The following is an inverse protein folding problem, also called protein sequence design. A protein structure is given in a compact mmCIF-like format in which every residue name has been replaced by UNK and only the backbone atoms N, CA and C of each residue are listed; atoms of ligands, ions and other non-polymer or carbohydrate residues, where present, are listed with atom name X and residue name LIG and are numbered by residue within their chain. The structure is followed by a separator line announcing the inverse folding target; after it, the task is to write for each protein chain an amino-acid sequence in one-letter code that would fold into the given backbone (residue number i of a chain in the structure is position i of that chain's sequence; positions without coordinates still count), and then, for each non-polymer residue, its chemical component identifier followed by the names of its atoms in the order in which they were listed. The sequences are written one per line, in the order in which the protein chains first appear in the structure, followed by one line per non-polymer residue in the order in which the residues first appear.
data_IF_583083314488
#
_entry.id   IF_583083314488
#
_cell.length_a   1.000
_cell.length_b   1.000
_cell.length_c   1.000
_cell.angle_alpha   90.00
_cell.angle_beta   90.00
_cell.angle_gamma   90.00
#
_symmetry.space_group_name_H-M   'P 1'
#
loop_
_entity.id
_entity.type
_entity.pdbx_description
1 polymer ?
#
# COMPACT_ATOMS: atom_id res chain seq x y z
N UNK A 1 -75.13 1.35 21.51
CA UNK A 1 -73.65 1.68 21.80
C UNK A 1 -72.83 0.77 21.35
N UNK A 2 -71.68 1.27 20.45
CA UNK A 2 -71.58 0.18 19.40
C UNK A 2 -69.90 0.63 19.70
N UNK A 3 -69.17 0.08 20.17
CA UNK A 3 -67.74 0.35 20.28
C UNK A 3 -66.86 -0.17 19.40
N UNK A 4 -66.34 0.44 18.29
CA UNK A 4 -65.18 0.31 17.64
C UNK A 4 -64.29 0.32 18.07
N UNK A 5 -63.55 -1.06 18.41
CA UNK A 5 -61.92 -1.29 18.34
C UNK A 5 -61.17 -1.09 16.77
N UNK A 6 -59.92 0.24 16.95
CA UNK A 6 -58.89 0.66 16.07
C UNK A 6 -58.24 -0.08 16.15
N UNK A 7 -57.76 -1.29 15.88
CA UNK A 7 -56.64 -1.95 15.49
C UNK A 7 -54.92 -1.05 14.73
N UNK A 8 -54.54 -0.77 15.84
CA UNK A 8 -53.58 0.33 14.48
C UNK A 8 -52.43 -0.92 14.92
N UNK A 9 -52.58 -1.65 13.61
CA UNK A 9 -50.55 -2.27 12.79
C UNK A 9 -49.80 -1.27 12.70
N UNK A 10 -48.93 -1.28 13.45
CA UNK A 10 -47.94 -0.68 13.47
C UNK A 10 -47.06 -1.62 12.90
N UNK A 11 -46.52 -1.34 11.27
CA UNK A 11 -45.77 -1.99 10.14
C UNK A 11 -44.60 -1.48 11.02
N UNK A 12 -43.55 -2.40 11.76
CA UNK A 12 -42.36 -1.96 12.02
C UNK A 12 -41.24 -2.27 10.32
N UNK A 13 -40.83 -1.36 9.76
CA UNK A 13 -40.35 -1.32 8.53
C UNK A 13 -38.44 -1.39 9.15
N UNK A 14 -37.92 -3.12 9.28
CA UNK A 14 -36.88 -2.85 9.89
C UNK A 14 -35.91 -2.75 8.32
N UNK A 15 -35.57 -1.52 7.92
CA UNK A 15 -34.24 -1.43 7.08
C UNK A 15 -33.05 -2.09 7.49
N UNK A 16 -32.67 -3.19 6.73
CA UNK A 16 -31.88 -3.70 6.97
C UNK A 16 -30.78 -3.25 6.53
N UNK A 17 -29.52 -2.51 6.89
CA UNK A 17 -28.73 -1.95 6.72
C UNK A 17 -27.55 -3.02 5.88
N UNK A 18 -27.82 -3.36 5.01
CA UNK A 18 -26.65 -4.63 4.17
C UNK A 18 -25.27 -3.23 3.97
N UNK A 19 -24.59 -3.08 4.77
CA UNK A 19 -23.29 -2.62 5.00
C UNK A 19 -22.26 -3.51 3.96
N UNK A 20 -22.31 -3.26 2.49
CA UNK A 20 -21.03 -3.86 1.68
C UNK A 20 -20.05 -3.20 1.94
N UNK A 21 -19.34 -4.26 2.82
CA UNK A 21 -18.05 -4.04 2.78
C UNK A 21 -17.19 -4.56 1.98
N UNK A 22 -16.58 -3.19 1.20
CA UNK A 22 -15.83 -3.45 0.16
C UNK A 22 -14.64 -3.70 0.77
N UNK A 23 -14.13 -5.16 0.74
CA UNK A 23 -13.57 -6.23 0.70
C UNK A 23 -12.06 -5.48 -0.62
N UNK A 24 -11.22 -4.42 0.02
CA UNK A 24 -10.50 -3.80 -1.01
C UNK A 24 -9.72 -5.14 -2.06
N UNK A 25 -9.84 -5.38 -3.15
CA UNK A 25 -9.09 -6.50 -3.79
C UNK A 25 -8.12 -6.67 -3.67
N UNK A 26 -7.23 -7.51 -3.14
CA UNK A 26 -5.42 -7.69 -3.30
C UNK A 26 -5.31 -7.49 -4.66
N UNK A 27 -4.22 -6.53 -4.58
CA UNK A 27 -3.01 -6.56 -5.80
C UNK A 27 -2.92 -7.49 -6.60
N UNK A 28 -2.83 -7.13 -8.02
CA UNK A 28 -2.45 -9.05 -8.66
C UNK A 28 -1.15 -9.34 -8.21
N UNK A 29 -0.99 -10.36 -9.02
CA UNK A 29 0.43 -11.41 -8.92
C UNK A 29 0.66 -12.58 -9.46
N UNK A 30 1.25 -12.22 -10.39
CA UNK A 30 2.19 -11.20 -10.38
C UNK A 30 2.10 -10.33 -11.48
N UNK A 31 2.37 -8.71 -11.12
CA UNK A 31 2.13 -7.73 -11.11
C UNK A 31 3.14 -7.14 -12.47
N UNK A 32 2.88 -6.70 -13.58
CA UNK A 32 3.42 -6.59 -14.53
C UNK A 32 4.55 -4.85 -14.08
N UNK A 33 5.58 -5.51 -14.80
CA UNK A 33 6.94 -4.09 -14.30
C UNK A 33 6.26 -2.77 -15.18
N UNK A 34 5.85 -1.80 -14.49
CA UNK A 34 5.99 -0.64 -14.98
C UNK A 34 6.58 0.60 -14.58
N UNK A 35 7.31 0.46 -13.88
CA UNK A 35 8.67 0.97 -12.43
C UNK A 35 9.65 1.54 -13.62
N UNK A 36 10.22 2.05 -13.65
CA UNK A 36 11.51 2.91 -14.55
C UNK A 36 12.35 1.88 -14.28
N UNK A 37 13.13 1.42 -14.26
CA UNK A 37 14.70 0.88 -13.57
C UNK A 37 15.83 1.82 -12.93
N UNK A 38 15.91 1.67 -11.97
CA UNK A 38 17.65 2.27 -11.24
C UNK A 38 18.33 2.10 -12.35
N UNK A 39 19.40 3.56 -12.57
CA UNK A 39 20.99 3.50 -12.94
C UNK A 39 21.62 2.03 -12.41
N UNK A 40 22.40 1.45 -13.43
CA UNK A 40 23.47 0.00 -12.77
C UNK A 40 23.89 -0.07 -11.40
N UNK A 41 24.72 1.30 -11.13
CA UNK A 41 24.92 2.19 -10.07
C UNK A 41 23.78 1.77 -8.81
N UNK A 42 23.28 1.93 -8.97
CA UNK A 42 22.04 2.19 -8.04
C UNK A 42 21.14 1.03 -7.45
N UNK A 43 21.46 0.44 -8.98
CA UNK A 43 20.33 -0.81 -8.65
C UNK A 43 21.26 -2.53 -7.83
N UNK A 44 22.37 -2.31 -8.04
CA UNK A 44 23.35 -3.05 -7.17
C UNK A 44 23.81 -2.97 -5.76
N UNK A 45 23.46 -1.51 -4.87
CA UNK A 45 23.54 -1.14 -4.02
C UNK A 45 22.60 -2.08 -2.88
N UNK A 46 23.44 -2.14 -1.85
CA UNK A 46 22.36 -2.37 -0.91
C UNK A 46 22.79 -2.46 0.83
N UNK A 47 22.07 -1.42 1.15
CA UNK A 47 23.09 -0.97 2.81
C UNK A 47 21.73 -1.78 3.78
N UNK A 48 21.05 -2.54 3.77
CA UNK A 48 19.94 -3.09 4.46
C UNK A 48 20.65 -3.31 5.42
N UNK A 49 21.95 -4.20 5.56
CA UNK A 49 22.30 -4.63 6.82
C UNK A 49 22.70 -3.74 7.76
N UNK A 50 22.82 -2.18 7.58
CA UNK A 50 23.23 -1.44 8.43
C UNK A 50 21.71 -0.41 8.97
N UNK A 51 20.69 -0.58 8.44
CA UNK A 51 19.26 -0.01 8.49
C UNK A 51 18.53 -0.71 9.44
N UNK A 52 18.24 0.40 10.28
CA UNK A 52 16.93 -0.24 11.42
C UNK A 52 15.50 -0.68 10.60
N UNK A 53 15.10 -1.83 10.93
CA UNK A 53 14.08 -2.36 10.63
C UNK A 53 12.52 -1.92 11.42
N UNK A 54 13.02 -1.33 12.56
CA UNK A 54 11.80 -0.84 13.81
C UNK A 54 11.25 0.64 12.69
N UNK A 55 12.34 1.27 12.82
CA UNK A 55 12.02 2.45 11.97
C UNK A 55 11.78 2.57 10.60
N UNK A 56 12.33 1.69 9.68
CA UNK A 56 11.21 1.70 8.43
C UNK A 56 9.94 1.16 8.57
N UNK A 57 9.56 -0.33 9.77
CA UNK A 57 8.25 0.01 9.88
C UNK A 57 7.80 1.10 10.18
N UNK A 58 7.75 2.31 11.38
CA UNK A 58 7.29 3.19 11.73
C UNK A 58 7.18 4.23 10.45
N UNK A 59 8.37 4.50 9.93
CA UNK A 59 8.07 5.48 8.48
C UNK A 59 6.98 4.96 7.56
N UNK A 60 6.94 3.43 7.14
CA UNK A 60 6.23 3.02 6.35
C UNK A 60 4.71 2.86 6.98
N UNK A 61 3.99 3.13 8.54
CA UNK A 61 2.72 2.70 8.81
C UNK A 61 2.48 4.18 9.10
N UNK A 62 3.24 4.82 9.46
CA UNK A 62 3.02 6.10 9.98
C UNK A 62 3.29 7.59 9.74
N UNK A 63 4.75 8.06 9.56
CA UNK A 63 5.19 9.05 9.35
C UNK A 63 6.48 9.53 8.22
N UNK A 64 6.35 8.54 7.20
CA UNK A 64 7.16 8.79 5.62
C UNK A 64 6.31 9.71 5.15
N UNK A 65 6.94 10.83 4.56
CA UNK A 65 7.03 12.24 3.98
C UNK A 65 6.79 12.31 2.36
N UNK A 66 5.88 12.94 1.55
CA UNK A 66 4.59 13.50 2.16
C UNK A 66 3.70 12.59 2.70
N UNK A 67 3.69 11.37 2.43
CA UNK A 67 2.23 10.49 3.23
C UNK A 67 3.11 9.36 3.65
N UNK A 68 2.76 8.60 4.36
CA UNK A 68 3.03 7.18 5.08
C UNK A 68 2.52 5.91 3.62
N UNK A 69 3.63 5.22 3.77
CA UNK A 69 3.42 4.12 2.35
C UNK A 69 2.45 3.11 2.39
N UNK A 70 1.72 2.99 3.98
CA UNK A 70 0.85 2.33 3.41
C UNK A 70 -0.63 2.91 2.99
N UNK A 71 -0.30 4.05 3.02
CA UNK A 71 -1.99 4.61 2.42
C UNK A 71 -2.12 4.22 0.88
N UNK A 72 -1.21 4.27 0.00
CA UNK A 72 -0.99 3.69 -0.90
C UNK A 72 -0.85 1.73 -1.15
N UNK A 73 0.22 1.48 -0.35
CA UNK A 73 0.51 0.14 -0.55
C UNK A 73 -0.21 -1.11 0.40
N UNK A 74 -0.53 -0.64 1.45
CA UNK A 74 -1.66 -1.18 2.27
C UNK A 74 -0.69 -1.55 3.88
N UNK A 75 -1.57 -1.52 4.72
CA UNK A 75 -0.68 -2.05 6.13
C UNK A 75 0.13 -3.40 6.49
N UNK A 76 -0.31 -4.25 5.32
CA UNK A 76 0.41 -5.61 4.99
C UNK A 76 1.12 -5.63 4.16
N UNK A 77 1.59 -4.37 3.09
CA UNK A 77 2.21 -3.99 1.86
C UNK A 77 1.60 -4.72 0.57
N UNK A 78 0.48 -5.45 0.63
CA UNK A 78 -0.46 -5.98 -0.22
C UNK A 78 -1.27 -5.34 -1.44
N UNK A 79 -0.90 -4.26 -1.83
CA UNK A 79 -1.29 -2.68 -2.63
C UNK A 79 -2.77 -2.42 -2.02
N UNK A 80 -3.48 -2.86 -1.38
CA UNK A 80 -4.93 -2.81 -1.10
C UNK A 80 -5.24 -1.55 0.11
N UNK A 81 -3.86 -0.14 0.21
CA UNK A 81 -4.23 1.12 0.64
C UNK A 81 -5.37 1.71 0.55
N UNK A 82 -6.02 2.91 1.31
CA UNK A 82 -6.95 3.24 0.52
C UNK A 82 -6.73 3.86 -0.60
N UNK A 83 -5.80 5.07 -0.61
CA UNK A 83 -5.58 5.65 -1.83
C UNK A 83 -4.97 4.89 -2.90
N UNK A 84 -4.33 3.82 -2.44
CA UNK A 84 -3.90 2.94 -3.60
C UNK A 84 -5.08 2.31 -4.31
N UNK A 85 -6.29 1.96 -4.33
CA UNK A 85 -7.53 1.41 -4.58
C UNK A 85 -8.46 2.09 -5.81
N UNK A 86 -7.52 3.29 -5.87
CA UNK A 86 -7.93 4.37 -7.09
C UNK A 86 -7.20 3.97 -8.24
N UNK A 87 -6.40 2.74 -8.21
CA UNK A 87 -5.17 2.24 -9.10
C UNK A 87 -5.44 1.41 -9.84
N UNK A 88 -5.91 1.21 -10.50
CA UNK A 88 -6.03 -0.24 -11.34
C UNK A 88 -4.55 -0.67 -11.98
N UNK A 89 -4.18 -2.48 -12.33
CA UNK A 89 -3.38 -2.51 -12.99
C UNK A 89 -3.69 -1.99 -14.35
N UNK A 90 -2.43 -1.77 -14.46
CA UNK A 90 -0.97 -2.20 -14.39
C UNK A 90 -0.45 -1.16 -13.66
N UNK A 91 -1.19 0.14 -13.11
CA UNK A 91 -0.83 1.52 -12.13
C UNK A 91 -1.05 0.82 -10.90
N UNK A 92 -1.61 0.02 -10.52
CA UNK A 92 -1.81 -0.24 -9.01
C UNK A 92 -0.89 0.09 -8.24
N UNK A 93 -0.51 -0.28 -6.79
CA UNK A 93 0.10 0.16 -5.94
C UNK A 93 0.88 -1.21 -5.64
N UNK A 94 2.39 -1.49 -6.04
CA UNK A 94 3.30 -2.35 -5.59
C UNK A 94 2.72 -3.72 -4.42
N UNK A 95 2.10 -4.71 -4.79
CA UNK A 95 1.88 -5.67 -3.93
C UNK A 95 3.19 -6.45 -3.20
N UNK A 96 3.87 -6.04 -2.19
CA UNK A 96 5.36 -6.80 -1.39
C UNK A 96 5.28 -8.13 -1.29
N UNK A 97 4.07 -8.21 -1.14
CA UNK A 97 3.81 -10.16 -0.82
C UNK A 97 3.90 -10.72 -2.00
N UNK A 98 3.80 -10.31 -2.94
CA UNK A 98 4.08 -11.27 -4.09
C UNK A 98 5.40 -11.32 -4.32
N UNK A 99 5.26 -12.50 -4.13
CA UNK A 99 7.55 -13.22 -3.92
C UNK A 99 7.38 -13.12 -5.49
N UNK A 100 6.57 -13.78 -6.36
CA UNK A 100 6.90 -14.04 -7.77
C UNK A 100 7.12 -12.46 -8.72
N UNK A 101 6.39 -11.41 -8.10
CA UNK A 101 7.01 -10.37 -8.89
C UNK A 101 8.23 -9.74 -7.99
N UNK A 102 8.58 -9.39 -6.19
CA UNK A 102 9.44 -9.21 -5.53
C UNK A 102 11.00 -9.92 -5.70
N UNK A 103 10.85 -11.24 -5.91
CA UNK A 103 12.05 -12.05 -6.40
C UNK A 103 12.80 -10.90 -7.37
N UNK A 104 12.37 -9.93 -7.78
CA UNK A 104 13.27 -9.64 -9.01
C UNK A 104 13.49 -8.39 -8.71
N UNK A 105 13.14 -7.90 -7.54
CA UNK A 105 12.94 -6.17 -7.42
C UNK A 105 14.36 -6.34 -6.33
N UNK A 106 15.31 -5.31 -6.45
CA UNK A 106 16.49 -5.61 -6.20
C UNK A 106 16.07 -4.34 -4.52
N UNK A 107 16.99 -4.26 -3.55
CA UNK A 107 17.09 -3.14 -2.71
C UNK A 107 17.59 -2.07 -3.14
N UNK A 108 18.88 -1.84 -3.67
CA UNK A 108 18.99 -0.74 -4.84
C UNK A 108 17.67 0.20 -5.62
N UNK A 109 17.21 -1.23 -6.34
CA UNK A 109 15.90 -0.66 -6.87
C UNK A 109 14.35 -0.02 -6.14
N UNK A 110 14.60 -0.40 -5.04
CA UNK A 110 13.60 -0.17 -4.20
C UNK A 110 14.29 1.49 -3.38
N UNK A 111 15.05 1.24 -3.17
CA UNK A 111 15.40 2.07 -2.66
C UNK A 111 15.43 3.59 -3.36
N UNK A 112 15.85 3.48 -4.82
CA UNK A 112 15.66 4.60 -6.22
C UNK A 112 14.58 4.80 -6.47
N UNK A 113 13.31 3.86 -6.33
CA UNK A 113 12.36 4.07 -6.17
C UNK A 113 11.17 5.22 -5.21
N UNK A 114 11.93 4.78 -4.30
CA UNK A 114 11.21 5.94 -3.40
C UNK A 114 12.08 6.80 -3.08
N UNK A 115 13.21 7.42 -3.54
CA UNK A 115 13.80 8.84 -3.45
C UNK A 115 13.32 9.02 -4.84
N UNK A 116 13.20 8.85 -5.74
CA UNK A 116 12.89 9.87 -7.07
C UNK A 116 11.65 9.33 -7.42
N UNK A 117 10.41 8.78 -6.92
CA UNK A 117 9.34 8.44 -7.43
C UNK A 117 9.28 7.63 -8.41
N UNK A 118 8.39 6.94 -8.84
CA UNK A 118 8.38 6.57 -10.20
C UNK A 118 7.55 7.52 -11.67
N UNK A 119 8.76 7.69 -12.43
CA UNK A 119 8.37 8.13 -13.51
C UNK A 119 7.07 7.46 -14.50
N UNK A 120 6.64 6.21 -14.71
CA UNK A 120 6.47 5.32 -15.21
C UNK A 120 5.18 4.71 -14.40
N UNK A 121 4.84 5.23 -13.34
CA UNK A 121 3.34 5.45 -12.10
C UNK A 121 3.46 6.86 -11.82
N UNK A 122 2.91 7.97 -11.78
CA UNK A 122 2.86 9.22 -11.58
C UNK A 122 2.38 9.30 -10.20
N UNK A 123 1.68 8.00 -9.67
CA UNK A 123 1.10 7.81 -8.30
C UNK A 123 1.80 7.68 -7.43
N UNK A 124 3.23 6.79 -7.88
CA UNK A 124 3.99 7.04 -6.86
C UNK A 124 5.04 8.25 -7.07
N UNK A 125 4.77 8.85 -5.33
CA UNK A 125 5.52 10.26 -5.65
C UNK A 125 6.93 9.68 -4.95
N UNK A 126 7.71 11.07 -4.94
CA UNK A 126 9.20 10.70 -4.79
C UNK A 126 9.03 11.15 -3.26
N UNK A 127 9.85 10.56 -2.28
CA UNK A 127 9.90 10.84 -0.69
C UNK A 127 11.41 11.57 -0.57
N UNK A 128 11.32 12.74 -1.58
CA UNK A 128 12.83 13.72 -0.89
C UNK A 128 12.59 14.25 0.29
N UNK A 129 11.97 14.47 0.89
CA UNK A 129 12.31 14.51 2.65
C UNK A 129 12.73 13.47 2.92
N UNK A 130 13.18 12.31 3.01
CA UNK A 130 13.35 11.54 3.41
C UNK A 130 15.46 11.20 3.61
N UNK A 131 15.55 11.36 4.85
CA UNK A 131 17.37 10.91 4.41
C UNK A 131 17.72 9.73 4.13
N UNK A 132 18.79 9.48 3.33
CA UNK A 132 19.02 7.86 2.76
C UNK A 132 18.95 7.01 3.41
N UNK A 133 18.99 7.22 4.75
CA UNK A 133 19.02 6.17 5.97
C UNK A 133 17.92 5.40 6.18
N UNK A 134 16.84 6.22 5.94
CA UNK A 134 15.71 6.02 6.30
C UNK A 134 14.97 5.49 5.52
N UNK A 135 15.38 5.75 4.17
CA UNK A 135 15.00 5.00 3.21
C UNK A 135 15.35 3.29 3.14
N UNK A 136 16.69 3.31 3.13
CA UNK A 136 17.18 1.96 3.29
C UNK A 136 16.35 1.18 4.74
N UNK A 137 16.11 2.13 6.08
CA UNK A 137 15.20 1.57 6.79
C UNK A 137 13.79 1.11 6.14
N UNK A 138 13.41 1.55 5.67
CA UNK A 138 12.19 1.06 5.20
C UNK A 138 12.18 0.35 3.75
N UNK A 139 13.07 0.12 2.94
CA UNK A 139 13.31 -0.84 1.87
C UNK A 139 13.86 -2.47 3.02
N UNK A 140 14.86 -2.25 4.03
CA UNK A 140 14.88 -3.17 4.81
C UNK A 140 13.14 -3.65 5.77
N UNK A 141 13.07 -3.00 6.30
CA UNK A 141 11.53 -3.43 7.03
C UNK A 141 10.40 -4.17 5.28
N UNK A 142 10.23 -3.94 4.59
CA UNK A 142 9.28 -4.41 3.34
C UNK A 142 10.45 -5.85 2.85
N UNK A 143 11.77 -5.67 2.98
CA UNK A 143 12.38 -6.72 2.56
C UNK A 143 12.14 -7.89 3.37
N UNK A 144 12.05 -7.97 4.51
CA UNK A 144 12.30 -8.75 5.67
C UNK A 144 10.72 -9.08 6.03
N UNK A 145 9.93 -7.80 6.25
CA UNK A 145 8.58 -8.35 7.46
C UNK A 145 7.20 -8.00 5.84
N UNK A 146 7.40 -8.11 4.70
CA UNK A 146 6.20 -8.01 3.71
C UNK A 146 6.93 -8.69 2.55
N UNK A 147 7.35 -9.18 2.52
CA UNK A 147 8.04 -10.02 1.38
C UNK A 147 7.65 -11.22 1.17
#
# INVERSE_FOLDING_TARGET
MKKQFVLFIAAIFTFAMVSSAYAAKKAECPQPRTTAKAPTSDFKKDKTKKANKANGKKLFQKSAKPMACKMCHGAKGDGTGKLGAAFKSPKAPRNFTCKKTMKKVSAGQMFWIIKNGSKNQPAMVAHKKLKDKEIWDIVKYIREDLM
#
